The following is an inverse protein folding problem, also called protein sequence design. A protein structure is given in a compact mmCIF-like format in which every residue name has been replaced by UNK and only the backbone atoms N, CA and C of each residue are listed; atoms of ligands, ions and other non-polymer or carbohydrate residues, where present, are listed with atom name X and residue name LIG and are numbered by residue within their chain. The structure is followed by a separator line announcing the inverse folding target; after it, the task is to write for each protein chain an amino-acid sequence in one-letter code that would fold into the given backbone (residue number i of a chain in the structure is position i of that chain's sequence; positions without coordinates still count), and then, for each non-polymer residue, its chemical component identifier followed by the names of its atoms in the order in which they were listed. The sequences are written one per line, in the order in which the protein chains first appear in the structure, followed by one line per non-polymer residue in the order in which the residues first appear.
data_IF_671502585633
#
_entry.id   IF_671502585633
#
_cell.length_a   1.000
_cell.length_b   1.000
_cell.length_c   1.000
_cell.angle_alpha   90.00
_cell.angle_beta   90.00
_cell.angle_gamma   90.00
#
_symmetry.space_group_name_H-M   'P 1'
#
loop_
_entity.id
_entity.type
_entity.pdbx_description
1 polymer ?
#
# COMPACT_ATOMS: atom_id res chain seq x y z
N UNK A 1 17.22 14.55 24.39
CA UNK A 1 17.05 14.31 22.78
C UNK A 1 17.75 13.27 22.21
N UNK A 2 17.55 12.08 21.94
CA UNK A 2 18.64 10.90 22.01
C UNK A 2 19.10 11.17 20.61
N UNK A 3 20.45 10.93 20.66
CA UNK A 3 21.51 10.86 19.42
C UNK A 3 20.52 10.51 18.54
N UNK A 4 19.86 8.84 18.41
CA UNK A 4 19.80 8.24 17.83
C UNK A 4 18.34 8.51 16.83
N UNK A 5 17.59 9.82 17.67
CA UNK A 5 16.62 9.97 16.69
C UNK A 5 16.92 11.28 15.85
N UNK A 6 17.91 12.23 16.61
CA UNK A 6 18.39 13.41 15.37
C UNK A 6 19.19 12.18 14.69
N UNK A 7 19.67 11.18 14.25
CA UNK A 7 20.30 10.45 13.33
C UNK A 7 19.30 10.01 12.12
N UNK A 8 18.36 9.75 13.01
CA UNK A 8 17.15 9.13 11.85
C UNK A 8 16.64 9.80 11.06
N UNK A 9 16.72 10.86 11.85
CA UNK A 9 15.67 12.59 11.23
C UNK A 9 16.38 13.13 9.95
N UNK A 10 17.97 12.99 10.02
CA UNK A 10 18.84 13.38 9.08
C UNK A 10 18.67 12.55 7.70
N UNK A 11 18.67 11.16 8.11
CA UNK A 11 18.28 10.68 7.17
C UNK A 11 17.12 10.76 6.39
N UNK A 12 16.04 10.74 7.07
CA UNK A 12 14.80 10.33 6.43
C UNK A 12 14.55 12.06 5.24
N UNK A 13 15.16 13.01 5.57
CA UNK A 13 15.21 14.48 5.33
C UNK A 13 16.48 14.04 3.70
N UNK A 14 17.66 13.64 3.75
CA UNK A 14 18.39 12.76 2.99
C UNK A 14 17.97 12.00 1.94
N UNK A 15 16.57 11.47 2.29
CA UNK A 15 16.35 10.26 1.60
C UNK A 15 15.17 11.44 0.89
N UNK A 16 14.63 11.98 1.24
CA UNK A 16 13.53 12.77 0.59
C UNK A 16 14.30 13.95 -0.24
N UNK A 17 15.33 14.56 -0.08
CA UNK A 17 16.15 15.55 -0.64
C UNK A 17 16.51 14.79 -2.15
N UNK A 18 17.36 13.43 -1.73
CA UNK A 18 17.37 12.70 -2.47
C UNK A 18 16.20 12.26 -4.11
N UNK A 19 15.04 12.30 -3.88
CA UNK A 19 13.89 12.06 -4.33
C UNK A 19 13.41 13.14 -5.06
N UNK A 20 13.69 14.73 -4.04
CA UNK A 20 13.44 15.71 -5.01
C UNK A 20 14.47 16.12 -6.09
N UNK A 21 15.99 15.39 -5.91
CA UNK A 21 16.82 16.06 -7.11
C UNK A 21 16.50 14.77 -8.18
N UNK A 22 16.12 13.73 -8.28
CA UNK A 22 15.40 12.93 -9.17
C UNK A 22 14.35 14.28 -9.95
N UNK A 23 13.19 14.11 -8.88
CA UNK A 23 12.03 15.01 -9.97
C UNK A 23 13.00 16.19 -10.53
N UNK A 24 13.89 16.90 -9.61
CA UNK A 24 14.48 18.27 -10.65
C UNK A 24 15.03 18.01 -11.96
N UNK A 25 15.87 16.64 -12.06
CA UNK A 25 16.03 16.92 -13.29
C UNK A 25 14.96 16.34 -14.30
N UNK A 26 14.11 16.00 -14.01
CA UNK A 26 12.77 15.65 -15.33
C UNK A 26 12.39 17.58 -15.32
N UNK A 27 12.20 18.47 -14.46
CA UNK A 27 11.68 19.42 -14.44
C UNK A 27 12.80 20.38 -14.88
N UNK A 28 13.86 20.20 -14.79
CA UNK A 28 15.01 21.06 -15.57
C UNK A 28 14.94 20.33 -17.09
N UNK A 29 15.02 19.42 -17.47
CA UNK A 29 14.55 19.08 -19.08
C UNK A 29 13.41 19.59 -19.46
N UNK A 30 12.41 19.65 -18.97
CA UNK A 30 11.06 20.25 -19.55
C UNK A 30 11.50 21.91 -19.46
N UNK A 31 11.83 22.75 -19.06
CA UNK A 31 12.27 23.88 -18.64
C UNK A 31 12.80 24.19 -19.91
N UNK A 32 14.24 23.25 -20.06
CA UNK A 32 15.27 23.30 -21.11
C UNK A 32 14.61 23.30 -22.59
N UNK A 33 13.61 22.29 -22.38
CA UNK A 33 12.57 22.05 -23.89
C UNK A 33 11.94 23.28 -24.39
N UNK A 34 11.28 23.94 -23.16
CA UNK A 34 10.45 24.90 -23.13
C UNK A 34 11.14 26.30 -23.75
N UNK A 35 12.35 26.56 -23.48
CA UNK A 35 12.60 27.92 -23.49
C UNK A 35 13.74 27.85 -24.25
N UNK A 36 14.75 26.54 -25.06
CA UNK A 36 15.70 26.82 -25.56
C UNK A 36 16.03 25.76 -26.72
N UNK A 37 15.48 24.79 -26.11
CA UNK A 37 14.53 23.65 -27.17
C UNK A 37 15.47 21.99 -26.93
N UNK A 38 15.96 21.26 -27.34
CA UNK A 38 16.78 19.76 -27.53
C UNK A 38 18.32 20.34 -27.23
N UNK A 39 18.75 19.61 -26.28
CA UNK A 39 20.07 19.90 -25.99
C UNK A 39 21.06 19.50 -27.01
N UNK A 40 21.77 20.44 -27.89
CA UNK A 40 22.64 19.52 -29.27
C UNK A 40 23.85 18.99 -28.92
N UNK A 41 24.34 18.83 -27.58
CA UNK A 41 25.58 18.48 -26.95
C UNK A 41 25.56 17.55 -25.45
N UNK A 42 26.75 16.72 -25.50
CA UNK A 42 26.52 15.64 -24.50
C UNK A 42 27.20 16.52 -23.30
N UNK A 43 27.41 17.64 -23.04
CA UNK A 43 27.91 18.70 -21.99
C UNK A 43 26.55 19.63 -21.85
N UNK A 44 25.72 19.44 -22.96
CA UNK A 44 24.19 20.49 -22.15
C UNK A 44 23.47 19.97 -21.49
N UNK A 45 23.58 18.60 -21.84
CA UNK A 45 22.73 16.90 -21.04
C UNK A 45 23.30 17.11 -19.94
N UNK A 46 24.69 16.96 -19.71
CA UNK A 46 24.76 17.17 -18.15
C UNK A 46 24.60 18.24 -17.48
N UNK A 47 24.62 19.51 -17.78
CA UNK A 47 24.59 20.37 -17.46
C UNK A 47 22.84 21.23 -16.78
N UNK A 48 22.58 20.37 -17.99
CA UNK A 48 20.66 20.66 -17.20
C UNK A 48 20.52 19.63 -16.77
N UNK A 49 21.08 18.51 -16.60
CA UNK A 49 20.78 17.29 -15.71
C UNK A 49 20.82 17.59 -14.12
N UNK A 50 22.52 18.58 -14.15
CA UNK A 50 23.13 18.62 -12.65
C UNK A 50 22.09 19.86 -12.50
N UNK A 51 21.72 20.83 -13.21
CA UNK A 51 20.78 22.57 -12.65
C UNK A 51 19.88 21.75 -12.37
N UNK A 52 18.81 21.23 -12.73
CA UNK A 52 18.01 20.05 -12.38
C UNK A 52 17.41 19.20 -10.98
N UNK A 53 18.77 19.04 -11.02
CA UNK A 53 19.31 17.68 -9.39
C UNK A 53 19.45 19.10 -8.09
N UNK A 54 20.55 20.00 -8.46
CA UNK A 54 20.70 21.07 -7.45
C UNK A 54 19.07 21.78 -7.13
N UNK A 55 18.49 22.25 -7.99
CA UNK A 55 17.61 23.20 -8.16
C UNK A 55 16.47 22.17 -7.41
N UNK A 56 16.09 20.63 -7.72
CA UNK A 56 15.16 20.07 -6.82
C UNK A 56 15.49 19.30 -5.56
N UNK A 57 16.73 19.26 -5.40
CA UNK A 57 17.64 19.07 -3.69
C UNK A 57 17.21 19.84 -2.85
N UNK A 58 17.47 21.43 -3.21
CA UNK A 58 17.37 22.59 -3.10
C UNK A 58 16.17 23.00 -2.63
N UNK A 59 15.17 23.00 -3.30
CA UNK A 59 13.59 23.20 -3.12
C UNK A 59 12.80 22.21 -2.28
N UNK A 60 13.99 20.41 -2.11
CA UNK A 60 13.02 19.54 -1.59
C UNK A 60 12.84 19.91 0.08
N UNK A 61 14.78 20.28 0.13
CA UNK A 61 15.28 20.83 1.28
C UNK A 61 14.68 21.60 2.16
N UNK A 62 14.37 22.80 1.39
CA UNK A 62 13.83 23.96 1.99
C UNK A 62 12.52 23.67 2.22
N UNK A 63 11.31 22.89 1.46
CA UNK A 63 10.60 22.80 2.00
C UNK A 63 10.53 21.76 2.85
N UNK A 64 11.35 21.06 3.07
CA UNK A 64 11.10 19.74 4.13
C UNK A 64 11.33 20.78 5.71
N UNK A 65 12.51 21.52 5.10
CA UNK A 65 12.83 21.92 6.72
C UNK A 65 12.30 23.07 7.44
N UNK A 66 11.54 23.95 6.42
CA UNK A 66 10.53 24.69 6.70
C UNK A 66 9.03 24.33 7.27
N UNK A 67 8.99 23.00 6.63
CA UNK A 67 7.49 22.29 7.35
C UNK A 67 8.15 21.88 8.12
N UNK A 68 9.05 21.68 9.09
CA UNK A 68 9.72 20.76 10.45
C UNK A 68 9.81 21.87 11.44
N UNK A 69 9.97 23.29 10.61
CA UNK A 69 10.53 24.38 11.40
C UNK A 69 8.55 25.07 11.78
N UNK A 70 7.73 25.08 10.83
CA UNK A 70 6.71 25.07 11.66
C UNK A 70 5.70 24.37 12.19
N UNK A 71 5.97 22.91 12.02
CA UNK A 71 5.34 22.24 13.00
C UNK A 71 6.08 22.16 14.64
N UNK A 72 7.25 22.78 14.26
CA UNK A 72 8.03 22.95 15.91
C UNK A 72 7.24 24.38 16.71
N UNK A 73 7.07 25.15 15.76
CA UNK A 73 6.58 26.13 16.42
C UNK A 73 4.53 25.97 16.72
N UNK A 74 3.66 25.48 15.56
CA UNK A 74 2.67 25.24 15.37
C UNK A 74 1.88 23.69 15.48
N UNK A 75 2.10 22.79 15.73
CA UNK A 75 2.07 21.08 15.79
C UNK A 75 0.58 20.96 15.10
N UNK A 76 -0.18 21.74 16.23
CA UNK A 76 -1.65 21.63 15.38
C UNK A 76 -1.92 21.73 14.59
N UNK A 77 -0.95 22.53 13.35
CA UNK A 77 -1.48 22.82 11.60
C UNK A 77 -1.14 21.79 11.17
N UNK A 78 -0.18 20.76 11.30
CA UNK A 78 0.37 19.23 10.59
C UNK A 78 -0.86 18.76 10.30
N UNK A 79 -2.38 18.15 10.38
CA UNK A 79 -3.25 17.84 10.07
C UNK A 79 -4.09 18.74 8.82
N UNK A 80 -3.84 20.24 8.64
CA UNK A 80 -4.86 20.90 7.69
C UNK A 80 -3.43 20.65 6.23
N UNK A 81 -4.47 20.12 5.79
CA UNK A 81 -4.19 20.12 3.95
C UNK A 81 -3.76 21.14 3.40
N UNK A 82 -4.58 22.31 3.57
CA UNK A 82 -4.19 23.74 2.87
C UNK A 82 -2.97 24.23 3.46
N UNK A 83 -2.77 24.04 4.59
CA UNK A 83 -1.67 24.86 5.31
C UNK A 83 -0.18 24.17 4.66
N UNK A 84 0.22 22.82 4.74
CA UNK A 84 0.82 22.37 3.38
C UNK A 84 0.77 22.60 2.05
N UNK A 85 0.10 22.98 1.29
CA UNK A 85 -0.12 23.74 0.01
C UNK A 85 0.01 25.22 0.25
N UNK A 86 -0.11 25.25 1.01
CA UNK A 86 0.60 27.01 1.25
C UNK A 86 1.76 27.01 1.49
N UNK A 87 2.56 26.39 2.01
CA UNK A 87 3.68 26.90 2.80
C UNK A 87 4.70 26.30 1.48
N UNK A 88 4.28 24.73 0.85
CA UNK A 88 4.76 24.54 -0.26
C UNK A 88 4.95 25.55 -1.40
N UNK A 89 4.01 25.84 -1.60
CA UNK A 89 3.86 27.35 -2.96
C UNK A 89 5.15 28.33 -2.29
N UNK A 90 4.27 29.08 -1.09
CA UNK A 90 5.12 29.95 -0.41
C UNK A 90 6.87 29.92 -0.60
N UNK A 91 7.23 28.63 0.00
CA UNK A 91 8.47 28.06 -0.12
C UNK A 91 9.36 27.93 -1.43
N UNK A 92 8.40 26.96 -2.20
CA UNK A 92 8.89 26.76 -3.82
C UNK A 92 9.00 27.84 -4.41
N UNK A 93 8.03 28.91 -4.32
CA UNK A 93 8.42 30.01 -4.99
C UNK A 93 9.56 30.98 -5.00
N UNK A 94 9.44 31.42 -3.30
CA UNK A 94 10.70 32.18 -2.56
C UNK A 94 12.21 31.23 -3.16
N UNK A 95 12.10 30.14 -2.81
CA UNK A 95 13.54 29.54 -2.82
C UNK A 95 13.87 29.14 -4.96
N UNK A 96 12.96 29.25 -5.86
CA UNK A 96 13.15 28.94 -6.57
C UNK A 96 13.62 30.57 -7.80
N UNK A 97 12.50 31.57 -7.18
CA UNK A 97 12.46 32.72 -7.80
C UNK A 97 13.76 33.39 -7.18
N UNK A 98 14.50 32.98 -6.07
CA UNK A 98 16.13 33.73 -5.23
C UNK A 98 17.02 32.97 -6.15
N UNK A 99 16.95 31.80 -6.09
CA UNK A 99 17.86 31.19 -7.21
C UNK A 99 18.04 31.70 -8.73
N UNK A 100 16.70 31.66 -8.90
CA UNK A 100 16.59 32.10 -10.58
C UNK A 100 17.02 33.95 -10.76
N UNK A 101 16.74 34.00 -10.03
CA UNK A 101 17.05 36.06 -10.07
C UNK A 101 18.80 36.12 -9.58
N UNK A 102 19.29 34.97 -9.11
CA UNK A 102 21.15 34.89 -8.85
C UNK A 102 21.46 34.14 -9.73
N UNK A 103 21.10 33.39 -10.35
CA UNK A 103 21.46 32.38 -11.13
C UNK A 103 21.53 32.81 -12.92
N UNK A 104 22.55 33.65 -13.34
CA UNK A 104 22.17 34.30 -14.78
C UNK A 104 22.27 33.23 -15.94
N UNK A 105 22.85 32.07 -15.92
CA UNK A 105 23.13 31.36 -17.29
C UNK A 105 21.99 30.27 -18.13
N UNK A 106 20.55 30.60 -17.41
CA UNK A 106 19.37 29.91 -17.96
C UNK A 106 18.84 30.12 -19.35
N UNK A 107 18.92 31.66 -20.10
CA UNK A 107 18.40 31.56 -20.87
C UNK A 107 16.80 32.70 -19.82
N UNK A 108 16.66 32.19 -18.66
CA UNK A 108 15.47 33.15 -18.33
C UNK A 108 15.30 34.99 -18.09
N UNK A 109 15.06 34.85 -19.21
CA UNK A 109 14.51 37.06 -19.24
C UNK A 109 14.03 37.38 -17.88
N UNK A 110 14.70 38.21 -17.46
CA UNK A 110 13.79 38.86 -16.26
C UNK A 110 12.13 38.91 -15.92
N UNK A 111 12.10 39.07 -17.60
CA UNK A 111 10.44 39.74 -17.22
C UNK A 111 9.34 38.30 -16.90
N UNK A 112 10.32 37.14 -17.58
CA UNK A 112 9.37 35.62 -17.05
C UNK A 112 9.96 34.45 -16.11
N UNK A 113 10.79 35.59 -14.97
CA UNK A 113 11.19 34.35 -14.13
C UNK A 113 9.96 34.54 -12.71
N UNK A 114 8.98 35.72 -12.71
CA UNK A 114 7.89 35.08 -12.04
C UNK A 114 7.06 34.26 -12.11
N UNK A 115 6.48 33.90 -13.56
CA UNK A 115 6.15 33.31 -14.20
C UNK A 115 6.28 31.64 -13.74
N UNK A 116 7.48 31.64 -13.84
CA UNK A 116 8.19 30.29 -14.05
C UNK A 116 8.45 29.40 -12.78
N UNK A 117 8.24 31.01 -11.89
CA UNK A 117 8.26 30.79 -10.52
C UNK A 117 7.13 30.37 -9.57
N UNK A 118 6.35 30.92 -10.18
CA UNK A 118 4.89 30.08 -10.20
C UNK A 118 4.54 28.83 -10.41
N UNK A 119 5.28 28.47 -11.89
CA UNK A 119 4.83 27.12 -12.29
C UNK A 119 5.88 26.13 -11.66
N UNK A 120 6.65 26.74 -11.06
CA UNK A 120 7.55 25.92 -9.89
C UNK A 120 6.96 25.55 -8.55
N UNK A 121 6.11 26.86 -8.33
CA UNK A 121 5.82 26.57 -6.82
C UNK A 121 4.40 25.48 -6.60
N UNK A 122 3.97 25.78 -7.79
CA UNK A 122 2.47 25.44 -7.98
C UNK A 122 2.70 23.42 -8.31
N UNK A 123 3.81 22.90 -9.17
CA UNK A 123 3.93 21.77 -9.27
C UNK A 123 4.62 21.33 -7.99
N UNK A 124 5.80 22.31 -7.27
CA UNK A 124 5.94 21.36 -6.01
C UNK A 124 4.73 21.63 -5.17
N UNK A 125 4.12 22.05 -5.41
CA UNK A 125 3.03 21.92 -3.93
C UNK A 125 1.85 20.57 -4.64
N UNK A 126 1.40 20.44 -5.48
CA UNK A 126 0.78 19.59 -5.90
C UNK A 126 1.83 18.12 -5.56
N UNK A 127 3.18 18.24 -6.12
CA UNK A 127 3.59 17.13 -5.82
C UNK A 127 3.63 16.68 -4.20
N UNK A 128 4.29 17.98 -3.21
CA UNK A 128 3.40 17.67 -1.68
C UNK A 128 2.68 17.24 -1.18
N UNK A 129 1.19 17.56 -2.31
CA UNK A 129 0.03 17.17 -1.72
C UNK A 129 -0.17 15.59 -2.25
N UNK A 130 0.14 15.26 -3.13
CA UNK A 130 0.20 13.73 -4.22
C UNK A 130 0.64 13.01 -2.84
N UNK A 131 2.46 12.98 -2.56
CA UNK A 131 2.73 12.61 -1.43
C UNK A 131 2.41 12.15 -0.17
N UNK A 132 1.54 13.42 0.39
CA UNK A 132 0.71 13.30 1.27
C UNK A 132 -1.01 11.98 1.96
N UNK A 133 -1.43 12.75 0.10
CA UNK A 133 -2.60 11.68 -0.12
C UNK A 133 -2.25 10.65 -0.13
N UNK A 134 -0.88 9.89 -0.60
CA UNK A 134 -0.85 8.14 -0.94
C UNK A 134 -0.07 7.59 0.22
N UNK A 135 0.47 8.87 1.36
CA UNK A 135 0.98 8.42 2.78
C UNK A 135 -0.65 7.94 3.39
N UNK A 136 -1.80 8.82 3.56
CA UNK A 136 -3.03 8.35 4.19
C UNK A 136 -3.43 7.21 3.34
N UNK A 137 -2.95 6.81 2.38
CA UNK A 137 -3.80 5.93 1.61
C UNK A 137 -3.32 4.67 2.09
N UNK A 138 -2.15 4.47 1.82
CA UNK A 138 -0.72 3.56 2.33
C UNK A 138 -1.63 2.92 3.68
N UNK A 139 -1.10 4.10 4.58
CA UNK A 139 -2.29 3.58 6.69
C UNK A 139 -3.48 3.26 6.11
N UNK A 140 -4.74 3.80 5.39
CA UNK A 140 -5.71 3.22 5.21
C UNK A 140 -5.96 2.03 4.88
N UNK A 141 -5.19 1.35 4.00
CA UNK A 141 -5.17 0.11 3.41
C UNK A 141 -4.64 -0.51 4.31
N UNK A 142 -3.72 -0.24 5.19
CA UNK A 142 -2.83 -1.23 6.11
C UNK A 142 -4.03 -1.85 6.99
N UNK A 143 -4.35 -0.73 7.73
CA UNK A 143 -5.91 -0.84 8.55
C UNK A 143 -6.83 -1.85 8.12
N UNK A 144 -7.34 -1.36 7.13
CA UNK A 144 -8.15 -2.47 6.14
C UNK A 144 -7.87 -3.72 6.63
N UNK A 145 -6.65 -3.68 6.31
CA UNK A 145 -5.98 -5.12 5.79
C UNK A 145 -5.66 -5.78 7.41
N UNK A 146 -5.57 -5.37 8.42
CA UNK A 146 -5.40 -5.60 9.88
C UNK A 146 -6.72 -5.94 10.47
N UNK A 147 -7.89 -5.18 10.17
CA UNK A 147 -8.94 -4.95 10.56
C UNK A 147 -9.54 -6.51 9.69
N UNK A 148 -9.34 -6.74 8.41
CA UNK A 148 -9.91 -7.55 7.85
C UNK A 148 -9.03 -9.18 8.53
N UNK A 149 -8.05 -9.51 8.85
CA UNK A 149 -7.35 -10.22 9.41
C UNK A 149 -8.39 -10.68 10.69
N UNK A 150 -8.56 -9.24 11.68
CA UNK A 150 -8.70 -9.24 12.60
C UNK A 150 -10.37 -10.05 13.13
N UNK A 151 -11.12 -9.81 11.86
CA UNK A 151 -12.24 -10.16 11.66
C UNK A 151 -12.27 -11.99 11.32
N UNK A 152 -11.50 -11.83 10.67
CA UNK A 152 -11.38 -13.57 9.85
C UNK A 152 -11.36 -14.01 11.35
N UNK A 153 -9.86 -14.08 12.28
CA UNK A 153 -9.44 -14.37 13.47
C UNK A 153 -11.12 -14.73 14.54
N UNK A 154 -11.68 -13.47 14.74
CA UNK A 154 -13.33 -13.42 15.28
C UNK A 154 -13.77 -13.95 14.84
N UNK A 155 -13.97 -14.34 13.80
CA UNK A 155 -15.29 -15.53 12.90
C UNK A 155 -14.52 -16.91 13.50
N UNK A 156 -13.00 -17.29 12.87
CA UNK A 156 -12.92 -18.47 13.69
C UNK A 156 -12.70 -18.75 14.82
N UNK A 157 -13.01 -18.23 15.80
CA UNK A 157 -13.15 -18.37 17.22
C UNK A 157 -14.41 -18.40 17.51
N UNK A 158 -15.42 -17.93 16.96
CA UNK A 158 -16.82 -17.93 17.00
C UNK A 158 -17.15 -18.83 16.64
N UNK A 159 -17.08 -19.54 15.25
CA UNK A 159 -17.32 -20.85 14.98
C UNK A 159 -17.11 -21.66 16.07
N UNK A 160 -15.47 -21.93 16.38
CA UNK A 160 -14.52 -22.57 17.29
C UNK A 160 -15.56 -23.12 18.44
N UNK A 161 -15.75 -22.04 19.00
CA UNK A 161 -16.76 -21.79 19.86
C UNK A 161 -18.43 -22.61 19.64
N UNK A 162 -19.07 -22.19 18.53
CA UNK A 162 -20.15 -22.95 18.03
C UNK A 162 -20.28 -24.45 18.15
N UNK A 163 -19.18 -24.48 17.24
CA UNK A 163 -18.66 -26.32 17.14
C UNK A 163 -18.37 -27.14 18.67
N UNK A 164 -17.59 -26.18 19.75
CA UNK A 164 -17.25 -26.85 20.84
C UNK A 164 -18.70 -27.06 21.69
N UNK A 165 -19.97 -26.31 21.37
CA UNK A 165 -20.82 -26.26 22.45
C UNK A 165 -22.12 -27.27 21.83
N UNK A 166 -22.12 -27.47 20.71
CA UNK A 166 -22.73 -28.88 20.27
C UNK A 166 -21.94 -30.12 20.00
N UNK A 167 -20.71 -30.01 20.70
CA UNK A 167 -19.99 -31.42 20.47
C UNK A 167 -20.47 -31.74 22.21
N UNK A 168 -19.93 -30.41 22.66
CA UNK A 168 -20.82 -30.97 24.37
C UNK A 168 -22.50 -31.22 24.50
N UNK A 169 -23.07 -30.60 23.95
CA UNK A 169 -24.54 -31.04 24.21
C UNK A 169 -24.64 -31.98 23.31
N UNK A 170 -24.25 -32.44 22.28
CA UNK A 170 -24.21 -34.06 22.05
C UNK A 170 -23.49 -34.94 22.86
N UNK A 171 -22.80 -34.95 23.81
CA UNK A 171 -21.55 -36.00 24.21
C UNK A 171 -23.04 -36.36 25.34
N UNK A 172 -23.39 -34.50 25.68
CA UNK A 172 -23.95 -35.12 26.81
C UNK A 172 -25.37 -35.92 26.87
N UNK A 173 -25.64 -35.55 25.19
CA UNK A 173 -27.20 -36.36 25.44
C UNK A 173 -27.03 -38.21 25.43
N UNK A 174 -25.52 -38.30 24.41
CA UNK A 174 -25.11 -40.10 24.68
C UNK A 174 -24.94 -40.04 26.29
N UNK A 175 -24.61 -39.52 27.04
CA UNK A 175 -23.72 -40.17 28.83
C UNK A 175 -25.54 -40.39 29.26
N UNK A 176 -26.38 -39.52 29.07
CA UNK A 176 -28.15 -39.44 29.40
C UNK A 176 -28.58 -40.82 28.80
N UNK A 177 -28.60 -41.03 27.71
CA UNK A 177 -28.98 -42.21 26.83
C UNK A 177 -28.38 -43.67 27.79
N UNK A 178 -27.20 -43.43 27.75
CA UNK A 178 -26.25 -44.70 28.16
C UNK A 178 -26.57 -44.82 29.51
N UNK A 179 -26.92 -43.72 30.68
CA UNK A 179 -27.55 -44.04 31.65
C UNK A 179 -28.97 -45.06 32.11
N UNK A 180 -29.65 -44.36 30.97
CA UNK A 180 -31.27 -44.88 30.93
C UNK A 180 -30.72 -46.31 30.47
N UNK A 181 -30.31 -46.62 29.26
CA UNK A 181 -29.48 -48.39 29.00
C UNK A 181 -29.17 -48.57 30.26
N UNK A 182 -28.13 -48.34 31.07
CA UNK A 182 -28.19 -48.89 32.35
C UNK A 182 -29.44 -49.40 33.36
N UNK A 183 -29.92 -48.61 33.49
CA UNK A 183 -31.77 -48.40 34.41
C UNK A 183 -32.26 -49.33 33.72
N UNK A 184 -33.09 -49.21 32.31
CA UNK A 184 -33.24 -50.11 31.39
C UNK A 184 -33.02 -51.64 31.56
N UNK A 185 -31.85 -51.80 31.48
CA UNK A 185 -31.38 -53.15 31.46
C UNK A 185 -31.54 -53.95 32.75
N UNK A 186 -31.52 -53.24 34.31
CA UNK A 186 -31.89 -53.98 35.34
C UNK A 186 -33.63 -53.59 35.71
N UNK A 187 -34.33 -53.12 35.24
CA UNK A 187 -35.57 -53.11 35.30
C UNK A 187 -36.52 -53.42 34.42
N UNK A 188 -36.41 -53.05 32.96
CA UNK A 188 -36.88 -53.09 31.69
C UNK A 188 -36.45 -53.54 30.57
N UNK A 189 -35.63 -55.08 30.66
CA UNK A 189 -34.70 -54.93 29.30
C UNK A 189 -35.73 -55.16 28.11
N UNK A 190 -37.01 -55.22 27.70
CA UNK A 190 -37.65 -55.54 26.95
C UNK A 190 -37.58 -54.03 25.88
N UNK A 191 -37.22 -53.42 26.77
CA UNK A 191 -37.30 -52.21 25.83
C UNK A 191 -35.75 -51.28 25.81
N UNK A 192 -34.97 -52.22 25.88
CA UNK A 192 -33.51 -51.98 25.23
C UNK A 192 -33.22 -51.38 24.06
N UNK A 193 -33.96 -52.39 23.13
CA UNK A 193 -33.66 -52.50 21.74
C UNK A 193 -34.15 -51.36 21.52
N UNK A 194 -35.36 -50.32 21.33
CA UNK A 194 -35.94 -49.55 20.93
C UNK A 194 -34.69 -48.09 21.43
N UNK A 195 -34.43 -48.11 23.10
CA UNK A 195 -33.19 -47.24 23.57
C UNK A 195 -32.26 -47.34 22.53
N UNK A 196 -31.17 -48.60 22.44
CA UNK A 196 -29.96 -48.83 21.63
C UNK A 196 -30.12 -47.96 20.35
N UNK A 197 -31.61 -48.47 19.31
CA UNK A 197 -31.92 -47.79 17.66
C UNK A 197 -31.73 -46.50 18.19
N UNK A 198 -32.08 -45.92 19.04
CA UNK A 198 -32.04 -44.12 19.38
C UNK A 198 -31.45 -43.76 19.32
N UNK A 199 -30.02 -44.50 20.34
CA UNK A 199 -29.11 -43.65 20.49
C UNK A 199 -28.06 -44.25 19.07
N UNK A 200 -28.12 -45.30 18.33
CA UNK A 200 -27.27 -45.42 17.44
C UNK A 200 -27.90 -43.86 16.16
N UNK A 201 -28.87 -44.16 16.05
CA UNK A 201 -29.74 -43.06 15.85
C UNK A 201 -29.16 -41.57 15.70
N UNK A 202 -28.99 -41.37 16.85
CA UNK A 202 -28.74 -39.34 17.51
C UNK A 202 -26.93 -39.56 17.51
N UNK A 203 -26.38 -41.20 17.28
CA UNK A 203 -24.88 -40.82 17.21
C UNK A 203 -24.69 -40.46 15.51
N UNK A 204 -25.11 -41.40 14.59
CA UNK A 204 -25.40 -41.13 12.97
C UNK A 204 -25.60 -39.60 12.74
N UNK A 205 -26.76 -38.92 13.41
CA UNK A 205 -27.33 -37.79 12.98
C UNK A 205 -26.06 -36.44 13.23
N UNK A 206 -25.83 -36.57 14.63
CA UNK A 206 -24.17 -35.69 15.46
C UNK A 206 -23.20 -36.08 14.54
N UNK A 207 -22.61 -37.13 13.82
CA UNK A 207 -21.30 -37.14 12.77
C UNK A 207 -21.79 -36.88 11.89
N UNK A 208 -23.24 -36.69 11.17
CA UNK A 208 -23.07 -35.68 10.04
C UNK A 208 -23.26 -34.21 10.29
N UNK A 209 -23.73 -34.19 11.22
CA UNK A 209 -23.32 -32.41 11.70
C UNK A 209 -22.16 -31.91 11.76
N UNK A 210 -21.38 -32.98 13.03
CA UNK A 210 -19.78 -31.98 12.87
C UNK A 210 -19.10 -32.20 11.12
N UNK A 211 -19.44 -33.19 10.79
CA UNK A 211 -18.59 -33.43 9.25
C UNK A 211 -19.06 -32.09 8.38
N UNK A 212 -20.41 -31.54 8.18
CA UNK A 212 -20.73 -30.56 7.91
C UNK A 212 -20.15 -29.13 8.43
N UNK A 213 -19.95 -29.09 9.73
CA UNK A 213 -19.39 -27.86 10.30
C UNK A 213 -17.70 -27.86 9.99
N UNK A 214 -17.50 -28.98 10.44
CA UNK A 214 -15.73 -29.26 10.03
C UNK A 214 -15.31 -28.67 8.45
N UNK A 215 -16.51 -29.21 7.67
CA UNK A 215 -16.29 -28.46 6.02
C UNK A 215 -16.52 -27.24 6.45
N UNK A 216 -17.51 -26.55 6.85
CA UNK A 216 -17.58 -24.96 7.00
C UNK A 216 -16.28 -24.21 7.36
N UNK A 217 -15.47 -25.14 8.16
CA UNK A 217 -14.44 -24.29 9.16
C UNK A 217 -13.26 -24.54 7.91
N UNK A 218 -13.18 -25.39 6.64
CA UNK A 218 -12.19 -25.76 5.81
C UNK A 218 -11.96 -24.44 4.97
N UNK A 219 -10.47 -23.89 5.19
CA UNK A 219 -10.66 -22.40 4.55
C UNK A 219 -10.86 -22.53 3.12
N UNK A 220 -11.16 -21.68 2.41
CA UNK A 220 -11.24 -21.33 1.38
C UNK A 220 -9.69 -21.50 0.72
N UNK A 221 -8.95 -22.16 1.24
CA UNK A 221 -7.21 -21.79 0.59
C UNK A 221 -7.07 -21.98 -0.81
N UNK A 222 -8.43 -22.14 -1.29
CA UNK A 222 -8.25 -22.11 -2.76
C UNK A 222 -8.17 -21.31 -3.25
N UNK A 223 -8.76 -19.54 -2.69
CA UNK A 223 -8.82 -18.26 -2.97
C UNK A 223 -7.30 -17.38 -3.13
N UNK A 224 -6.71 -17.22 -2.44
CA UNK A 224 -5.42 -16.51 -1.94
C UNK A 224 -4.44 -16.98 -2.69
N UNK A 225 -4.24 -18.32 -3.16
CA UNK A 225 -3.17 -18.97 -4.13
C UNK A 225 -3.15 -18.50 -5.13
N UNK A 226 -4.23 -18.11 -5.93
CA UNK A 226 -4.44 -18.15 -7.33
C UNK A 226 -4.66 -16.90 -8.01
N UNK A 227 -4.50 -15.52 -6.92
CA UNK A 227 -4.71 -14.40 -6.84
C UNK A 227 -2.81 -13.87 -7.11
N UNK A 228 -1.75 -14.62 -6.61
CA UNK A 228 -0.46 -14.49 -6.51
C UNK A 228 0.03 -15.06 -7.91
N UNK A 229 -0.72 -16.38 -8.53
CA UNK A 229 -0.34 -16.83 -9.51
C UNK A 229 -0.50 -16.18 -10.73
N UNK A 230 -1.56 -15.87 -10.71
CA UNK A 230 -1.91 -14.91 -11.90
C UNK A 230 -1.29 -13.81 -12.49
N UNK A 231 -0.89 -12.97 -11.46
CA UNK A 231 0.26 -11.75 -11.78
C UNK A 231 1.46 -12.24 -12.23
N UNK A 232 2.33 -13.38 -11.68
CA UNK A 232 2.93 -13.86 -12.18
C UNK A 232 3.61 -14.41 -13.09
N UNK A 233 2.45 -14.78 -13.94
CA UNK A 233 2.15 -15.26 -15.16
C UNK A 233 2.17 -14.37 -16.36
N UNK A 234 1.29 -13.07 -15.92
CA UNK A 234 1.22 -12.44 -16.73
C UNK A 234 2.30 -11.04 -17.01
N UNK A 235 3.24 -11.12 -15.70
CA UNK A 235 4.29 -11.07 -15.83
C UNK A 235 5.65 -11.34 -16.96
N UNK A 236 5.48 -12.45 -17.09
CA UNK A 236 6.10 -13.63 -18.25
C UNK A 236 5.62 -13.88 -19.75
N UNK A 237 4.86 -13.47 -19.81
CA UNK A 237 4.22 -13.08 -21.46
C UNK A 237 4.36 -12.06 -21.48
N UNK A 238 4.69 -11.09 -21.47
CA UNK A 238 4.51 -9.76 -21.53
C UNK A 238 6.48 -9.30 -21.97
N UNK A 239 7.26 -10.37 -21.48
CA UNK A 239 8.37 -10.24 -21.42
C UNK A 239 8.76 -11.03 -22.75
N UNK A 240 8.56 -12.18 -23.18
CA UNK A 240 8.43 -12.79 -24.63
C UNK A 240 8.04 -12.45 -26.13
N UNK A 241 6.92 -11.24 -26.47
CA UNK A 241 6.08 -10.93 -27.34
C UNK A 241 6.53 -9.71 -28.05
N UNK A 242 7.70 -9.39 -27.51
CA UNK A 242 8.42 -8.03 -28.48
C UNK A 242 9.99 -8.48 -28.84
N UNK A 243 10.21 -9.46 -28.95
CA UNK A 243 11.15 -10.13 -29.53
C UNK A 243 10.91 -10.87 -31.13
N UNK A 244 10.02 -10.74 -31.45
CA UNK A 244 10.08 -11.22 -32.81
C UNK A 244 9.32 -10.82 -33.65
N UNK A 245 9.05 -9.46 -33.83
CA UNK A 245 8.89 -8.50 -34.69
C UNK A 245 9.97 -8.13 -35.55
N UNK A 246 10.74 -8.12 -35.91
CA UNK A 246 12.31 -7.38 -36.85
C UNK A 246 13.15 -8.66 -37.98
N UNK A 247 12.48 -9.82 -38.03
CA UNK A 247 13.15 -10.29 -38.97
C UNK A 247 12.56 -11.12 -40.12
N UNK A 248 11.78 -10.86 -40.91
CA UNK A 248 10.85 -10.84 -42.09
C UNK A 248 10.90 -9.56 -42.85
N UNK A 249 11.77 -8.95 -43.50
CA UNK A 249 11.81 -8.06 -45.25
C UNK A 249 12.95 -8.70 -45.61
N UNK A 250 13.07 -9.48 -46.69
CA UNK A 250 13.64 -9.68 -48.08
C UNK A 250 12.97 -10.99 -48.48
N UNK A 251 13.41 -10.17 -50.15
CA UNK A 251 13.25 -11.34 -51.47
C UNK A 251 11.58 -12.01 -51.15
N UNK A 252 10.85 -12.21 -52.35
CA UNK A 252 11.22 -13.07 -53.62
C UNK A 252 10.36 -12.22 -54.56
N UNK A 253 11.02 -11.88 -55.71
CA UNK A 253 10.53 -11.71 -57.23
C UNK A 253 9.09 -12.56 -57.79
N UNK A 254 8.16 -11.45 -58.54
CA UNK A 254 8.04 -11.78 -59.69
C UNK A 254 7.30 -10.60 -60.42
#
# INVERSE_FOLDING_TARGET
MNSAALSNRNKEMLKDAGRGALFGIGIGFAFRLALVGMPTNLLDWLATSVFGMVIGFALTLSIEFMTKLILLFLPSLGRCLSFHFLLDFMVGFGVFYSIAYFSEPFGFERENIFHYSVAVAISAAMIGLFFLFMGETEEKIRLEEENKRLAVLEERNRVARELHDSVAQALFGINLHLSTIDYLNKHQPQDLPKVIAQLQEMVVEIQAEMRLMIYELKPTIFVEKGFSESKAYSSLNHSGESRNNQGGNREIDH
#
